data_IF_398557690702
#
_entry.id   IF_398557690702
#
_cell.length_a   1.000
_cell.length_b   1.000
_cell.length_c   1.000
_cell.angle_alpha   90.00
_cell.angle_beta   90.00
_cell.angle_gamma   90.00
#
_symmetry.space_group_name_H-M   'P 1'
#
loop_
_entity.id
_entity.type
_entity.pdbx_description
1 polymer ?
#
# COMPACT_ATOMS: atom_id res chain seq x y z
N UNK A 1 -45.33 -11.13 22.83
CA UNK A 1 -44.16 -11.67 21.99
C UNK A 1 -43.98 -11.94 20.95
N UNK A 2 -43.29 -11.05 19.81
CA UNK A 2 -42.93 -10.95 18.03
C UNK A 2 -42.02 -12.15 18.29
N UNK A 3 -43.24 -13.41 17.60
CA UNK A 3 -42.03 -14.46 16.79
C UNK A 3 -40.87 -14.00 15.69
N UNK A 4 -39.12 -14.25 16.42
CA UNK A 4 -38.63 -14.04 15.53
C UNK A 4 -39.18 -14.71 14.43
N UNK A 5 -38.45 -13.95 13.19
CA UNK A 5 -38.91 -14.77 12.10
C UNK A 5 -37.53 -15.60 11.41
N UNK A 6 -37.61 -17.35 10.91
CA UNK A 6 -36.39 -18.00 10.37
C UNK A 6 -35.13 -17.16 9.84
N UNK A 7 -35.00 -16.21 9.16
CA UNK A 7 -34.43 -15.19 8.75
C UNK A 7 -33.52 -14.02 9.80
N UNK A 8 -34.17 -14.31 11.14
CA UNK A 8 -33.36 -13.15 11.93
C UNK A 8 -32.24 -13.92 13.27
N UNK A 9 -32.35 -15.26 12.88
CA UNK A 9 -31.63 -16.47 13.53
C UNK A 9 -30.73 -16.54 12.61
N UNK A 10 -30.25 -16.22 11.42
CA UNK A 10 -29.34 -16.49 10.33
C UNK A 10 -28.26 -15.67 10.72
N UNK A 11 -26.94 -15.47 11.18
CA UNK A 11 -25.71 -14.43 11.08
C UNK A 11 -25.37 -14.07 9.63
N UNK A 12 -25.51 -15.40 8.56
CA UNK A 12 -24.63 -14.92 7.70
C UNK A 12 -26.27 -14.48 6.40
N UNK A 13 -26.41 -13.09 6.41
CA UNK A 13 -26.76 -12.70 5.60
C UNK A 13 -26.87 -12.08 4.19
N UNK A 14 -25.63 -12.45 3.45
CA UNK A 14 -25.26 -12.26 2.45
C UNK A 14 -25.03 -13.24 1.77
N UNK A 15 -25.61 -13.77 0.48
CA UNK A 15 -25.71 -14.72 -0.55
C UNK A 15 -24.47 -14.25 -1.66
N UNK A 16 -23.38 -14.95 -2.31
CA UNK A 16 -23.18 -14.91 -3.73
C UNK A 16 -23.17 -16.04 -4.47
N UNK A 17 -23.23 -15.89 -5.55
CA UNK A 17 -23.11 -17.22 -6.41
C UNK A 17 -21.96 -16.92 -7.04
N UNK A 18 -21.70 -18.51 -7.38
CA UNK A 18 -20.18 -18.37 -7.74
C UNK A 18 -20.80 -19.92 -9.25
N UNK A 19 -19.98 -19.28 -9.92
CA UNK A 19 -19.60 -20.45 -11.30
C UNK A 19 -18.56 -20.93 -11.15
N UNK A 20 -18.29 -22.98 -11.28
CA UNK A 20 -16.95 -22.84 -11.15
C UNK A 20 -16.83 -24.03 -12.40
N UNK A 21 -15.55 -24.00 -12.87
CA UNK A 21 -15.50 -25.04 -14.02
C UNK A 21 -15.10 -26.59 -13.29
N UNK A 22 -14.93 -26.90 -14.37
CA UNK A 22 -14.53 -28.75 -13.58
C UNK A 22 -13.32 -29.14 -12.85
N UNK A 23 -12.25 -28.06 -13.22
CA UNK A 23 -11.00 -28.41 -12.36
C UNK A 23 -11.07 -27.69 -10.70
N UNK A 24 -11.83 -25.95 -10.91
CA UNK A 24 -11.95 -25.32 -9.63
C UNK A 24 -13.20 -25.81 -8.53
N UNK A 25 -13.74 -26.58 -9.54
CA UNK A 25 -14.97 -27.71 -8.62
C UNK A 25 -14.59 -28.92 -7.62
N UNK A 26 -13.33 -29.24 -8.55
CA UNK A 26 -12.45 -30.64 -8.08
C UNK A 26 -11.61 -30.33 -6.77
N UNK A 27 -10.80 -29.10 -6.49
CA UNK A 27 -9.83 -28.37 -6.13
C UNK A 27 -10.68 -28.40 -4.53
N UNK A 28 -11.99 -27.41 -4.73
CA UNK A 28 -12.91 -27.54 -3.73
C UNK A 28 -13.30 -28.40 -3.07
N UNK A 29 -13.62 -29.78 -3.84
CA UNK A 29 -13.99 -31.13 -3.50
C UNK A 29 -12.89 -31.25 -2.24
N UNK A 30 -11.89 -31.85 -3.41
CA UNK A 30 -10.39 -32.20 -2.28
C UNK A 30 -10.02 -31.73 -1.10
N UNK A 31 -10.26 -30.51 -0.83
CA UNK A 31 -10.41 -29.54 0.42
C UNK A 31 -11.29 -29.49 1.03
N UNK A 32 -12.74 -30.18 0.37
CA UNK A 32 -13.79 -30.30 1.60
C UNK A 32 -13.50 -31.87 2.45
N UNK A 33 -13.38 -32.75 1.46
CA UNK A 33 -13.14 -34.25 2.01
C UNK A 33 -11.81 -33.91 2.85
N UNK A 34 -10.53 -33.83 2.75
CA UNK A 34 -9.43 -33.46 3.33
C UNK A 34 -9.81 -32.67 4.87
N UNK A 35 -10.76 -31.96 4.68
CA UNK A 35 -11.04 -31.09 5.87
C UNK A 35 -12.07 -31.50 6.98
N UNK A 36 -13.32 -32.40 6.20
CA UNK A 36 -13.94 -32.80 6.70
C UNK A 36 -15.06 -32.04 6.99
N UNK A 37 -15.41 -31.34 6.04
CA UNK A 37 -16.25 -29.91 5.36
C UNK A 37 -17.21 -29.93 4.49
N UNK A 38 -18.22 -29.32 4.27
CA UNK A 38 -18.79 -28.89 3.39
C UNK A 38 -18.35 -28.24 2.11
N UNK A 39 -18.76 -28.26 1.33
CA UNK A 39 -18.36 -27.54 0.04
C UNK A 39 -18.40 -26.19 0.13
N UNK A 40 -19.43 -25.36 0.80
CA UNK A 40 -19.58 -24.85 1.02
C UNK A 40 -18.71 -24.18 2.20
N UNK A 41 -18.28 -24.72 3.12
CA UNK A 41 -17.48 -24.12 4.37
C UNK A 41 -16.06 -24.00 3.62
N UNK A 42 -15.53 -24.79 2.51
CA UNK A 42 -14.31 -25.10 1.88
C UNK A 42 -13.87 -23.75 1.11
N UNK A 43 -14.92 -23.48 -0.21
CA UNK A 43 -14.98 -22.32 -0.50
C UNK A 43 -15.08 -21.18 0.53
N UNK A 44 -15.85 -20.91 1.51
CA UNK A 44 -15.92 -19.56 2.12
C UNK A 44 -14.13 -19.81 3.22
N UNK A 45 -13.37 -20.68 3.23
CA UNK A 45 -12.20 -21.06 3.63
C UNK A 45 -11.70 -20.02 2.84
N UNK A 46 -11.50 -20.93 1.50
CA UNK A 46 -10.39 -19.96 0.71
C UNK A 46 -10.86 -18.70 0.50
N UNK A 47 -12.27 -17.96 0.25
CA UNK A 47 -11.94 -16.74 0.23
C UNK A 47 -11.92 -15.98 1.39
N UNK A 48 -12.18 -16.11 2.28
CA UNK A 48 -11.66 -15.32 3.64
C UNK A 48 -10.15 -15.55 3.29
N UNK A 49 -9.49 -16.64 3.19
CA UNK A 49 -7.74 -16.80 3.07
C UNK A 49 -7.24 -15.80 1.85
N UNK A 50 -7.78 -15.89 0.93
CA UNK A 50 -7.38 -15.25 0.02
C UNK A 50 -7.49 -13.88 0.32
N UNK A 51 -9.08 -13.29 0.57
CA UNK A 51 -9.68 -11.69 0.95
C UNK A 51 -8.27 -11.28 1.80
N UNK A 52 -7.92 -11.89 2.54
CA UNK A 52 -6.73 -11.39 4.12
C UNK A 52 -5.24 -11.08 2.96
N UNK A 53 -4.62 -12.52 2.03
CA UNK A 53 -3.68 -11.77 0.93
C UNK A 53 -4.06 -10.80 -0.14
N UNK A 54 -5.07 -10.83 -1.01
CA UNK A 54 -5.42 -9.76 -1.15
C UNK A 54 -5.40 -8.30 -0.85
N UNK A 55 -5.72 -8.31 0.34
CA UNK A 55 -6.07 -6.65 1.66
C UNK A 55 -4.99 -6.50 1.73
N UNK A 56 -3.43 -7.47 1.91
CA UNK A 56 -2.49 -7.48 2.54
C UNK A 56 -1.75 -6.77 1.21
N UNK A 57 -2.02 -7.19 0.08
CA UNK A 57 -1.32 -6.54 -1.18
C UNK A 57 -1.93 -5.05 -1.82
N UNK A 58 -3.03 -4.72 -1.66
CA UNK A 58 -3.95 -3.48 -1.22
C UNK A 58 -3.03 -2.88 -0.78
N UNK A 59 -2.42 -3.12 1.15
CA UNK A 59 -1.89 -2.28 1.65
C UNK A 59 -0.05 -1.37 0.76
N UNK A 60 -0.12 -2.18 -0.12
CA UNK A 60 1.43 -2.04 -0.64
C UNK A 60 1.81 -0.84 -1.93
N UNK A 61 0.76 0.42 -1.47
CA UNK A 61 0.74 1.52 -2.29
C UNK A 61 1.07 2.19 -1.39
N UNK A 62 1.86 2.27 0.09
CA UNK A 62 2.05 3.40 1.06
C UNK A 62 3.37 3.79 0.80
N UNK A 63 4.50 3.16 -0.21
CA UNK A 63 5.28 4.28 -0.97
C UNK A 63 4.91 5.57 -1.67
N UNK A 64 3.71 5.88 -1.45
CA UNK A 64 3.32 7.64 -2.00
C UNK A 64 3.83 8.93 -1.54
N UNK A 65 4.33 8.34 -0.04
CA UNK A 65 5.17 9.45 0.75
C UNK A 65 6.47 9.41 0.54
N UNK A 66 6.97 8.04 0.41
CA UNK A 66 8.31 8.26 0.16
C UNK A 66 8.48 8.57 -1.38
N UNK A 67 7.53 8.18 -2.39
CA UNK A 67 7.70 8.98 -3.55
C UNK A 67 8.05 10.64 -3.61
N UNK A 68 6.98 11.46 -3.01
CA UNK A 68 6.59 12.16 -2.95
C UNK A 68 7.86 13.31 -2.01
N UNK A 69 8.27 12.64 -0.90
CA UNK A 69 9.67 12.73 -0.64
C UNK A 69 11.00 12.88 -1.38
N UNK A 70 11.05 11.60 -2.29
CA UNK A 70 12.24 11.01 -2.93
C UNK A 70 11.74 12.33 -4.03
N UNK A 71 10.28 12.89 -4.80
CA UNK A 71 10.07 13.80 -5.73
C UNK A 71 10.53 15.40 -5.20
N UNK A 72 10.16 15.37 -3.93
CA UNK A 72 11.22 16.53 -3.17
C UNK A 72 12.68 17.29 -3.26
N UNK A 73 13.59 15.97 -2.67
CA UNK A 73 14.49 15.90 -2.85
C UNK A 73 15.42 16.38 -3.76
N UNK A 74 14.70 15.50 -5.26
CA UNK A 74 15.29 15.20 -6.78
C UNK A 74 14.75 16.73 -7.11
N UNK A 75 13.60 17.77 -6.91
CA UNK A 75 13.36 18.77 -7.17
C UNK A 75 14.23 20.13 -7.32
N UNK A 76 14.69 19.77 -5.13
CA UNK A 76 15.84 20.56 -4.47
C UNK A 76 16.86 20.41 -5.10
N UNK A 77 17.92 19.19 -5.31
CA UNK A 77 18.87 19.13 -5.90
C UNK A 77 19.09 19.69 -7.57
N UNK A 78 17.76 19.56 -8.48
CA UNK A 78 18.13 19.90 -9.64
C UNK A 78 18.14 21.61 -9.99
N UNK A 79 17.42 22.31 -8.76
CA UNK A 79 17.28 23.82 -8.45
C UNK A 79 18.59 23.89 -8.17
N UNK A 80 19.52 23.08 -7.24
CA UNK A 80 20.62 23.88 -7.04
C UNK A 80 21.58 23.52 -7.63
N UNK A 81 21.47 22.93 -8.46
CA UNK A 81 22.43 22.07 -9.78
C UNK A 81 22.34 23.49 -10.82
N UNK A 82 20.67 24.14 -11.12
CA UNK A 82 20.42 24.97 -11.83
C UNK A 82 21.01 26.35 -11.67
N UNK A 83 21.52 26.48 -10.66
CA UNK A 83 21.59 28.08 -9.52
C UNK A 83 22.97 27.67 -9.85
N UNK A 84 24.13 26.69 -9.66
CA UNK A 84 25.25 26.75 -10.06
C UNK A 84 25.69 26.73 -11.46
N UNK A 85 25.11 25.99 -12.26
CA UNK A 85 25.43 26.35 -13.68
C UNK A 85 25.07 27.46 -14.23
N UNK A 86 23.87 28.27 -13.56
CA UNK A 86 23.69 29.43 -13.95
C UNK A 86 24.66 30.59 -13.96
N UNK A 87 25.64 30.56 -12.80
CA UNK A 87 26.27 31.73 -12.08
C UNK A 87 27.44 30.97 -10.85
N UNK A 88 28.13 30.35 -11.24
CA UNK A 88 29.26 29.40 -10.37
C UNK A 88 29.58 30.97 -9.49
N UNK A 89 30.22 31.79 -9.76
CA UNK A 89 31.08 32.81 -9.35
C UNK A 89 29.91 33.42 -8.22
N UNK A 90 28.66 33.69 -8.29
CA UNK A 90 27.83 34.58 -7.55
C UNK A 90 27.01 33.44 -6.41
N UNK A 91 27.26 32.07 -6.58
CA UNK A 91 27.36 31.34 -5.78
C UNK A 91 28.26 30.98 -4.63
N UNK A 92 29.48 30.90 -5.08
CA UNK A 92 30.76 30.74 -4.48
C UNK A 92 31.46 31.76 -3.56
N UNK A 93 30.39 33.17 -3.77
CA UNK A 93 30.62 34.65 -3.09
C UNK A 93 30.83 34.63 -1.79
N UNK A 94 30.57 35.09 -0.99
CA UNK A 94 31.05 34.95 0.31
C UNK A 94 29.36 35.67 0.86
N UNK A 95 28.57 36.68 -0.15
CA UNK A 95 27.39 37.13 0.53
C UNK A 95 26.04 36.72 0.10
N UNK A 96 26.32 35.18 -0.10
CA UNK A 96 24.95 34.20 -0.50
C UNK A 96 25.66 33.18 -0.18
N UNK A 97 26.43 32.56 0.93
CA UNK A 97 27.20 31.51 1.52
C UNK A 97 26.03 30.88 2.31
N UNK A 98 25.10 31.72 2.86
CA UNK A 98 23.76 31.48 3.38
C UNK A 98 22.76 30.82 3.30
N UNK A 99 22.32 31.14 1.94
CA UNK A 99 21.02 30.55 0.62
C UNK A 99 21.62 29.00 0.33
N UNK A 100 23.04 29.13 0.32
CA UNK A 100 23.53 27.77 0.15
C UNK A 100 23.54 26.80 1.00
N UNK A 101 23.92 27.35 2.29
CA UNK A 101 23.47 26.72 3.56
C UNK A 101 22.20 25.80 4.08
N UNK A 102 21.24 26.80 3.78
CA UNK A 102 20.13 26.98 3.85
C UNK A 102 19.20 25.56 3.20
N UNK A 103 19.30 25.72 2.05
CA UNK A 103 19.42 24.68 0.76
C UNK A 103 19.99 23.20 1.17
N UNK A 104 20.84 23.04 1.69
CA UNK A 104 21.73 22.25 2.13
C UNK A 104 21.16 21.71 3.31
N UNK A 105 21.27 22.42 4.18
CA UNK A 105 20.29 22.41 5.54
C UNK A 105 18.49 21.45 5.09
N UNK A 106 17.75 21.96 3.87
CA UNK A 106 16.72 21.85 3.68
C UNK A 106 16.42 20.07 3.55
N UNK A 107 17.81 19.93 2.16
CA UNK A 107 18.13 18.56 1.73
C UNK A 107 18.84 18.02 2.96
N UNK A 108 19.15 17.69 3.66
CA UNK A 108 20.02 17.02 5.22
C UNK A 108 18.67 16.81 5.90
N UNK A 109 17.55 17.84 5.98
CA UNK A 109 16.79 17.06 6.93
C UNK A 109 15.56 16.47 5.79
N UNK A 110 15.41 16.46 4.45
CA UNK A 110 14.54 15.65 4.17
C UNK A 110 15.20 14.08 3.36
N UNK A 111 16.22 14.84 3.70
CA UNK A 111 17.30 13.00 4.05
C UNK A 111 16.96 12.16 4.94
N UNK A 112 17.15 12.75 6.09
CA UNK A 112 16.85 12.38 7.74
C UNK A 112 15.47 12.20 8.17
N UNK A 113 14.39 12.79 7.57
CA UNK A 113 12.66 12.12 7.61
C UNK A 113 12.76 10.93 6.94
N UNK A 114 13.22 10.75 5.77
CA UNK A 114 13.23 9.65 4.82
C UNK A 114 13.77 8.26 5.87
N UNK A 115 14.93 8.59 6.41
CA UNK A 115 15.83 7.97 7.25
C UNK A 115 15.16 7.46 8.34
N UNK A 116 14.02 7.97 9.31
CA UNK A 116 13.12 7.93 10.14
C UNK A 116 11.96 7.12 9.67
N UNK A 117 11.40 7.38 8.66
CA UNK A 117 9.95 6.58 8.15
C UNK A 117 10.61 5.01 7.57
N UNK A 118 11.68 4.57 7.32
CA UNK A 118 12.13 3.49 6.77
C UNK A 118 12.32 2.30 7.78
#
# INVERSE_FOLDING_TARGET
MTEKTYKDRYKRKNFISLCLNDEELKDVETIAERLNTTRAAAIREILVLNSRQIKAKIKKNDNSELLFLLSNISNNINQVAKKINSNLNYFLSSDNSDVFIELMENITKDIEALKNDT
#
